data_IF_110566822125
#
_entry.id   IF_110566822125
#
_cell.length_a   1.000
_cell.length_b   1.000
_cell.length_c   1.000
_cell.angle_alpha   90.00
_cell.angle_beta   90.00
_cell.angle_gamma   90.00
#
_symmetry.space_group_name_H-M   'P 1'
#
loop_
_entity.id
_entity.type
_entity.pdbx_description
1 polymer ?
#
# COMPACT_ATOMS: atom_id res chain seq x y z
N UNK A 1 2.48 -10.13 10.02
CA UNK A 1 4.32 -10.62 10.16
C UNK A 1 4.70 -9.12 8.90
N UNK A 2 5.66 -9.06 9.42
CA UNK A 2 6.37 -7.25 8.91
C UNK A 2 6.90 -7.96 7.71
N UNK A 3 6.97 -7.11 6.58
CA UNK A 3 7.65 -7.18 4.99
C UNK A 3 8.90 -7.64 5.30
N UNK A 4 9.48 -6.88 6.07
CA UNK A 4 11.09 -7.44 6.55
C UNK A 4 11.50 -8.69 6.91
N UNK A 5 10.25 -9.09 7.80
CA UNK A 5 10.51 -10.37 8.61
C UNK A 5 9.93 -11.30 7.50
N UNK A 6 9.39 -11.09 5.91
CA UNK A 6 9.13 -11.81 5.57
C UNK A 6 9.97 -12.50 4.20
N UNK A 7 10.73 -11.43 4.01
CA UNK A 7 12.18 -11.35 3.18
C UNK A 7 13.16 -12.21 3.99
N UNK A 8 13.30 -12.15 4.95
CA UNK A 8 14.38 -12.77 6.15
C UNK A 8 13.76 -13.98 5.68
N UNK A 9 12.40 -14.75 6.03
CA UNK A 9 12.04 -16.08 5.74
C UNK A 9 12.13 -16.89 4.54
N UNK A 10 12.03 -15.91 3.48
CA UNK A 10 12.11 -16.24 1.77
C UNK A 10 13.70 -16.40 1.44
N UNK A 11 14.66 -15.86 2.20
CA UNK A 11 15.93 -15.84 2.01
C UNK A 11 16.51 -17.10 2.94
N UNK A 12 15.79 -17.59 4.22
CA UNK A 12 16.08 -18.72 5.06
C UNK A 12 15.86 -19.62 4.01
N UNK A 13 14.40 -20.12 3.79
CA UNK A 13 13.80 -21.16 2.91
C UNK A 13 14.39 -20.95 1.75
N UNK A 14 14.87 -20.39 1.20
CA UNK A 14 15.30 -20.26 -0.10
C UNK A 14 17.03 -20.98 -0.22
N UNK A 15 17.42 -21.69 -0.93
CA UNK A 15 18.75 -22.85 -1.01
C UNK A 15 19.53 -21.46 -2.00
N UNK A 16 20.75 -21.86 -1.99
CA UNK A 16 21.58 -21.19 -2.76
C UNK A 16 21.08 -20.58 -4.21
N UNK A 17 20.58 -21.47 -5.08
CA UNK A 17 20.58 -21.83 -6.34
C UNK A 17 19.19 -21.07 -6.95
N UNK A 18 18.68 -20.37 -5.38
CA UNK A 18 17.58 -19.08 -5.88
C UNK A 18 17.58 -18.31 -6.24
N UNK A 19 17.12 -17.17 -7.51
CA UNK A 19 17.55 -16.46 -7.82
C UNK A 19 17.10 -15.20 -7.37
N UNK A 20 18.00 -14.04 -6.92
CA UNK A 20 17.17 -12.75 -6.33
C UNK A 20 15.86 -12.60 -7.05
N UNK A 21 15.91 -12.22 -8.31
CA UNK A 21 14.84 -11.91 -9.01
C UNK A 21 13.49 -12.52 -8.64
N UNK A 22 13.59 -13.83 -8.47
CA UNK A 22 12.66 -15.15 -7.92
C UNK A 22 12.01 -14.93 -6.89
N UNK A 23 12.75 -14.51 -5.91
CA UNK A 23 12.46 -14.19 -4.09
C UNK A 23 12.43 -12.63 -3.96
N UNK A 24 12.56 -11.57 -5.35
CA UNK A 24 11.51 -9.55 -5.29
C UNK A 24 10.17 -10.44 -5.89
N UNK A 25 10.29 -11.27 -6.85
CA UNK A 25 8.88 -11.35 -7.55
C UNK A 25 7.68 -12.14 -6.12
N UNK A 26 8.35 -13.28 -5.79
CA UNK A 26 7.71 -13.87 -4.70
C UNK A 26 7.41 -13.03 -3.74
N UNK A 27 8.31 -12.05 -3.14
CA UNK A 27 7.98 -11.20 -1.82
C UNK A 27 7.12 -10.00 -2.49
N UNK A 28 7.35 -9.60 -3.54
CA UNK A 28 6.30 -8.45 -4.15
C UNK A 28 4.75 -8.71 -4.41
N UNK A 29 4.85 -10.00 -4.75
CA UNK A 29 3.46 -10.91 -4.97
C UNK A 29 3.02 -11.12 -3.27
N UNK A 30 3.74 -11.07 -2.53
CA UNK A 30 3.02 -11.21 -0.77
C UNK A 30 2.73 -9.86 -0.29
N UNK A 31 3.09 -8.68 -0.81
CA UNK A 31 2.54 -7.84 -0.36
C UNK A 31 0.95 -7.24 -0.30
N UNK A 32 0.75 -6.47 0.10
CA UNK A 32 -0.63 -6.09 0.05
C UNK A 32 -0.87 -4.75 -1.40
N UNK A 33 -1.85 -4.60 -2.10
CA UNK A 33 -2.14 -4.35 -3.11
C UNK A 33 -1.58 -2.65 -2.78
N UNK A 34 -2.11 -1.99 -1.80
CA UNK A 34 -1.78 -0.36 -1.80
C UNK A 34 -0.10 -0.38 -1.29
N UNK A 35 0.59 -1.39 -0.98
CA UNK A 35 1.86 -1.39 -0.73
C UNK A 35 2.52 -1.99 -2.11
N UNK A 36 2.22 -2.76 -3.00
CA UNK A 36 2.79 -3.35 -4.02
C UNK A 36 3.42 -2.15 -5.05
N UNK A 37 1.62 -1.36 -5.42
CA UNK A 37 1.44 -0.19 -6.27
C UNK A 37 3.22 0.49 -6.12
N UNK A 38 3.15 1.08 -5.17
CA UNK A 38 4.55 1.92 -4.49
C UNK A 38 5.46 0.85 -4.78
N UNK A 39 5.82 0.28 -4.47
CA UNK A 39 6.89 -0.63 -4.44
C UNK A 39 7.61 -0.83 -6.21
N UNK A 40 6.55 -1.16 -7.05
CA UNK A 40 6.45 -1.33 -8.36
C UNK A 40 7.33 -0.61 -9.33
N UNK A 41 7.06 0.70 -8.75
CA UNK A 41 7.36 1.83 -9.38
C UNK A 41 9.48 2.22 -8.86
N UNK A 42 9.94 1.45 -7.73
CA UNK A 42 10.76 1.85 -7.56
C UNK A 42 12.08 1.02 -7.93
N UNK A 43 13.01 1.46 -8.33
CA UNK A 43 13.86 0.90 -8.78
C UNK A 43 15.47 0.55 -7.65
N UNK A 44 14.60 0.13 -6.85
CA UNK A 44 15.35 -0.01 -5.25
C UNK A 44 15.81 -1.94 -5.34
N UNK A 45 17.05 -2.09 -4.87
CA UNK A 45 17.20 -3.27 -4.19
C UNK A 45 16.19 -4.19 -3.73
N UNK A 46 15.65 -5.39 -3.55
CA UNK A 46 15.10 -5.93 -2.49
C UNK A 46 15.74 -6.07 -0.89
N UNK A 47 16.51 -5.33 -0.83
CA UNK A 47 16.28 -4.93 0.84
C UNK A 47 15.95 -3.83 1.41
N UNK A 48 16.27 -2.60 0.38
CA UNK A 48 15.84 -1.19 0.89
C UNK A 48 14.13 -0.96 0.37
N UNK A 49 13.53 -1.89 -0.98
CA UNK A 49 12.20 -2.27 -1.15
C UNK A 49 11.70 -3.03 0.53
N UNK A 50 12.06 -3.81 1.25
CA UNK A 50 11.59 -4.18 2.44
C UNK A 50 11.28 -3.10 3.34
N UNK A 51 12.24 -2.72 3.35
CA UNK A 51 12.16 -1.43 4.32
C UNK A 51 11.53 -0.18 3.91
N UNK A 52 11.21 0.08 2.82
CA UNK A 52 10.31 1.06 2.16
C UNK A 52 8.60 0.41 2.39
N UNK A 53 8.64 -1.15 2.16
CA UNK A 53 7.47 -1.81 2.84
C UNK A 53 7.02 -1.36 3.81
N UNK A 54 8.07 -1.74 4.84
CA UNK A 54 7.73 -1.63 6.52
C UNK A 54 7.32 -0.51 6.60
N UNK A 55 8.10 0.89 6.29
CA UNK A 55 7.79 2.22 6.71
C UNK A 55 6.10 2.43 6.12
N UNK A 56 6.10 2.13 4.85
CA UNK A 56 4.48 2.03 4.15
C UNK A 56 3.56 1.40 5.40
N UNK A 57 3.85 0.73 6.01
CA UNK A 57 3.13 -0.70 6.36
C UNK A 57 3.00 0.29 7.97
N UNK A 58 3.86 0.69 8.62
CA UNK A 58 4.01 1.55 9.79
C UNK A 58 3.27 2.83 9.77
N UNK A 59 3.16 4.00 8.58
CA UNK A 59 2.71 4.88 8.25
C UNK A 59 1.36 4.86 8.11
N UNK A 60 0.59 3.82 7.34
CA UNK A 60 -0.60 3.19 6.79
C UNK A 60 -1.26 3.12 7.79
N UNK A 61 -2.38 3.75 9.04
CA UNK A 61 -2.84 3.58 9.94
C UNK A 61 -3.81 2.08 10.08
N UNK A 62 -3.82 1.50 10.65
CA UNK A 62 -4.11 0.16 11.02
C UNK A 62 -5.79 0.68 11.04
N UNK A 63 -6.49 0.38 10.11
CA UNK A 63 -8.13 0.44 9.84
C UNK A 63 -8.59 -0.06 11.39
N UNK A 64 -9.03 0.13 12.55
CA UNK A 64 -9.44 -0.46 13.53
C UNK A 64 -11.04 -0.36 12.85
N UNK A 65 -11.46 -1.06 12.59
CA UNK A 65 -13.26 -1.29 12.20
C UNK A 65 -13.29 -1.09 13.60
N UNK A 66 -13.80 -0.34 14.16
CA UNK A 66 -14.96 -0.33 15.34
C UNK A 66 -16.32 -0.25 14.48
N UNK A 67 -16.50 -1.40 14.20
CA UNK A 67 -17.73 -1.72 13.80
C UNK A 67 -18.89 -0.53 13.80
N UNK A 68 -19.17 0.50 13.51
CA UNK A 68 -20.10 1.64 13.09
C UNK A 68 -20.26 1.45 11.65
N UNK A 69 -21.05 0.92 11.35
CA UNK A 69 -21.07 0.60 9.74
C UNK A 69 -21.18 2.01 8.82
N UNK A 70 -19.92 2.52 8.31
CA UNK A 70 -19.77 3.33 7.49
C UNK A 70 -18.78 2.43 6.15
N UNK A 71 -18.60 2.09 4.97
CA UNK A 71 -17.44 1.71 4.12
C UNK A 71 -16.60 3.18 4.02
N UNK A 72 -15.53 2.92 4.64
CA UNK A 72 -14.22 4.15 4.30
C UNK A 72 -14.30 3.73 3.00
N UNK A 73 -14.87 4.51 1.52
CA UNK A 73 -14.48 4.47 -0.02
C UNK A 73 -13.07 5.48 0.17
N UNK A 74 -12.27 4.92 0.13
CA UNK A 74 -11.26 6.07 -0.09
C UNK A 74 -11.40 7.02 -1.67
N UNK A 75 -12.76 6.95 -2.34
CA UNK A 75 -12.73 7.57 -3.43
C UNK A 75 -13.91 8.46 -3.27
N UNK A 76 -14.32 8.55 -1.61
CA UNK A 76 -15.86 9.43 -1.81
C UNK A 76 -15.06 10.58 -1.11
N UNK A 77 -13.97 11.08 -0.37
CA UNK A 77 -13.32 12.33 0.11
C UNK A 77 -12.91 13.09 -1.14
N UNK A 78 -13.00 12.52 -2.31
CA UNK A 78 -12.37 13.43 -4.06
C UNK A 78 -13.91 13.63 -4.35
N UNK A 79 -15.20 13.28 -4.22
CA UNK A 79 -16.34 13.33 -4.45
C UNK A 79 -16.93 14.44 -3.76
N UNK A 80 -16.99 14.10 -2.61
CA UNK A 80 -16.96 15.07 -1.34
C UNK A 80 -16.84 16.96 -1.74
N UNK A 81 -15.36 17.17 -2.55
CA UNK A 81 -15.29 18.42 -2.61
C UNK A 81 -15.80 19.05 -4.38
N UNK A 82 -15.45 18.00 -5.34
CA UNK A 82 -16.45 18.75 -6.47
C UNK A 82 -17.51 18.97 -6.18
N UNK A 83 -18.42 18.32 -4.98
CA UNK A 83 -19.99 18.46 -5.10
C UNK A 83 -20.02 20.13 -4.36
N UNK A 84 -19.32 20.45 -3.28
CA UNK A 84 -19.10 21.55 -2.55
C UNK A 84 -18.84 22.89 -3.43
N UNK A 85 -17.83 23.04 -4.94
CA UNK A 85 -17.54 23.67 -5.87
C UNK A 85 -18.55 23.66 -6.20
N UNK A 86 -19.35 22.60 -6.97
CA UNK A 86 -21.06 22.67 -7.98
C UNK A 86 -21.74 23.50 -7.10
N UNK A 87 -22.31 23.49 -5.61
CA UNK A 87 -23.31 23.72 -4.85
C UNK A 87 -22.87 25.69 -5.02
N UNK A 88 -21.40 25.74 -4.85
CA UNK A 88 -20.95 26.89 -4.67
C UNK A 88 -21.03 27.95 -6.32
N UNK A 89 -21.08 27.47 -7.33
CA UNK A 89 -20.97 27.85 -8.28
C UNK A 89 -22.61 27.88 -8.87
N UNK A 90 -23.44 27.33 -8.45
CA UNK A 90 -25.20 27.15 -8.05
C UNK A 90 -25.28 28.33 -7.57
N UNK A 91 -24.90 28.68 -6.16
CA UNK A 91 -25.39 29.82 -5.00
C UNK A 91 -24.96 31.26 -5.79
N UNK A 92 -23.67 31.62 -6.98
CA UNK A 92 -23.15 32.79 -7.38
C UNK A 92 -24.13 32.83 -8.23
N UNK A 93 -25.61 32.33 -8.85
CA UNK A 93 -26.02 32.38 -10.28
C UNK A 93 -27.82 33.18 -9.64
N UNK A 94 -27.65 33.37 -8.35
CA UNK A 94 -28.96 34.28 -7.92
C UNK A 94 -28.42 35.04 -7.66
#
# INVERSE_FOLDING_TARGET
MKPSQLLQKLKTVATSNISQNLIKTLWLEKQPKPIKIILVVSDENLGKLAVTSHKISDMTPRTEIFATGTSLDFGKAISTKDQLLLDRMQSLKQ
#
